data_IF_628427897667
#
_entry.id   IF_628427897667
#
_cell.length_a   1.000
_cell.length_b   1.000
_cell.length_c   1.000
_cell.angle_alpha   90.00
_cell.angle_beta   90.00
_cell.angle_gamma   90.00
#
_symmetry.space_group_name_H-M   'P 1'
#
loop_
_entity.id
_entity.type
_entity.pdbx_description
1 polymer ?
#
# COMPACT_ATOMS: atom_id res chain seq x y z
N UNK A 1 16.71 -21.13 6.71
CA UNK A 1 16.45 -19.64 7.27
C UNK A 1 14.91 -20.03 7.03
N UNK A 2 14.34 -19.16 8.00
CA UNK A 2 12.62 -19.20 7.93
C UNK A 2 12.14 -17.98 7.23
N UNK A 3 10.80 -18.32 6.36
CA UNK A 3 10.34 -16.78 5.61
C UNK A 3 10.13 -16.30 6.40
N UNK A 4 10.54 -14.88 6.29
CA UNK A 4 9.77 -13.60 7.16
C UNK A 4 9.12 -12.77 6.39
N UNK A 5 7.81 -12.11 6.81
CA UNK A 5 7.04 -11.23 6.42
C UNK A 5 7.62 -9.80 6.75
N UNK A 6 7.75 -8.61 5.69
CA UNK A 6 8.49 -7.37 6.16
C UNK A 6 6.79 -6.69 5.22
N UNK A 7 6.32 -6.34 6.31
CA UNK A 7 4.99 -4.94 6.35
C UNK A 7 5.92 -3.56 5.53
N UNK A 8 5.65 -3.07 4.78
CA UNK A 8 6.49 -1.99 3.91
C UNK A 8 5.21 -0.90 4.11
N UNK A 9 5.28 0.11 4.81
CA UNK A 9 4.44 1.13 5.09
C UNK A 9 4.74 2.30 4.89
N UNK A 10 3.78 3.27 3.76
CA UNK A 10 4.03 4.35 2.71
C UNK A 10 2.85 5.01 2.28
N UNK A 11 3.18 5.82 1.09
CA UNK A 11 2.18 6.67 0.84
C UNK A 11 1.29 7.68 2.16
N UNK A 12 1.54 7.51 2.76
CA UNK A 12 1.21 8.01 4.29
C UNK A 12 0.57 9.59 3.96
N UNK A 13 -0.81 9.62 4.77
CA UNK A 13 -1.54 11.13 5.18
C UNK A 13 -1.46 11.55 6.08
N UNK A 14 -1.32 11.28 7.16
CA UNK A 14 -0.46 11.71 8.37
C UNK A 14 0.93 11.53 8.69
N UNK A 15 1.69 11.96 8.23
CA UNK A 15 2.81 11.69 9.00
C UNK A 15 3.45 11.93 9.75
N UNK A 16 2.99 13.12 9.98
CA UNK A 16 2.75 14.03 11.46
C UNK A 16 2.65 13.42 13.30
N UNK A 17 1.73 12.49 12.57
CA UNK A 17 1.01 11.49 13.69
C UNK A 17 2.34 10.92 14.47
N UNK A 18 3.37 10.08 13.54
CA UNK A 18 4.23 9.47 13.82
C UNK A 18 5.40 9.73 15.16
N UNK A 19 5.03 10.84 15.97
CA UNK A 19 5.98 11.18 16.88
C UNK A 19 5.27 10.72 17.80
N UNK A 20 3.93 11.23 18.30
CA UNK A 20 2.92 11.09 19.17
C UNK A 20 2.69 9.14 19.11
N UNK A 21 2.83 8.33 17.94
CA UNK A 21 2.75 7.06 17.86
C UNK A 21 4.00 6.52 17.88
N UNK A 22 5.09 7.05 17.90
CA UNK A 22 6.09 6.54 18.18
C UNK A 22 6.64 6.48 19.90
N UNK A 23 6.19 7.29 20.64
CA UNK A 23 5.89 7.69 21.97
C UNK A 23 4.92 6.30 22.91
N UNK A 24 4.19 6.45 21.69
CA UNK A 24 3.64 5.39 22.47
C UNK A 24 3.63 3.93 21.95
N UNK A 25 4.10 3.60 21.10
CA UNK A 25 5.00 2.44 20.55
C UNK A 25 5.94 1.81 21.44
N UNK A 26 6.93 2.60 22.16
CA UNK A 26 7.72 3.05 23.12
C UNK A 26 7.53 2.63 24.64
N UNK A 27 6.14 3.25 25.29
CA UNK A 27 5.32 2.76 25.96
C UNK A 27 4.76 1.11 26.09
N UNK A 28 5.07 0.83 25.20
CA UNK A 28 4.37 -0.47 25.31
C UNK A 28 5.37 -1.80 24.81
N UNK A 29 6.50 -1.12 25.14
CA UNK A 29 8.01 -1.56 24.78
C UNK A 29 8.49 -2.60 23.48
N UNK A 30 7.98 -1.31 22.56
CA UNK A 30 8.22 -2.03 21.00
C UNK A 30 8.71 -0.30 20.80
N UNK A 31 10.05 -0.87 20.83
CA UNK A 31 10.68 0.40 20.43
C UNK A 31 10.81 0.54 18.93
N UNK A 32 10.88 1.72 17.91
CA UNK A 32 11.12 1.87 16.33
C UNK A 32 12.54 2.44 16.34
N UNK A 33 13.28 1.73 15.95
CA UNK A 33 14.76 1.72 15.04
C UNK A 33 14.73 2.33 13.82
N UNK A 34 15.12 3.74 13.83
CA UNK A 34 15.89 4.41 12.73
C UNK A 34 16.62 3.58 11.95
N UNK A 35 16.49 3.82 10.59
CA UNK A 35 17.33 3.28 9.56
C UNK A 35 18.18 3.91 8.33
N UNK A 36 19.54 4.04 8.63
CA UNK A 36 20.31 4.77 8.23
C UNK A 36 21.09 4.97 6.86
N UNK A 37 20.65 3.12 6.63
CA UNK A 37 21.76 3.02 5.03
C UNK A 37 21.45 1.36 4.76
N UNK A 38 21.97 1.40 3.44
CA UNK A 38 21.44 -0.28 3.47
C UNK A 38 21.90 -1.19 4.10
N UNK A 39 22.92 -1.42 4.15
CA UNK A 39 23.53 -2.45 5.35
C UNK A 39 23.25 -2.91 6.73
N UNK A 40 23.03 -1.39 6.78
CA UNK A 40 22.31 -1.58 8.58
C UNK A 40 21.19 -2.16 8.53
N UNK A 41 20.00 -1.83 7.66
CA UNK A 41 18.69 -2.34 7.32
C UNK A 41 18.84 -3.42 7.13
N UNK A 42 19.15 -3.74 6.13
CA UNK A 42 19.30 -5.77 5.98
C UNK A 42 19.92 -6.12 7.21
N UNK A 43 21.08 -5.51 8.21
CA UNK A 43 21.20 -6.26 9.56
C UNK A 43 20.04 -6.29 10.48
N UNK A 44 19.53 -4.70 10.73
CA UNK A 44 18.37 -4.91 11.36
C UNK A 44 17.25 -5.31 11.54
N UNK A 45 16.64 -5.42 10.16
CA UNK A 45 15.69 -6.55 9.60
C UNK A 45 16.02 -8.10 10.00
N UNK A 46 16.98 -8.66 9.55
CA UNK A 46 17.47 -9.92 9.55
C UNK A 46 17.28 -9.78 10.81
N UNK A 47 17.97 -9.18 12.15
CA UNK A 47 17.76 -9.61 13.11
C UNK A 47 16.02 -9.32 14.16
N UNK A 48 15.21 -8.63 13.69
CA UNK A 48 13.59 -8.70 13.72
C UNK A 48 12.83 -9.62 13.50
N UNK A 49 13.41 -9.94 12.10
CA UNK A 49 12.84 -11.43 11.95
C UNK A 49 13.27 -12.75 12.24
N UNK A 50 14.34 -12.43 12.95
CA UNK A 50 14.79 -13.90 13.33
C UNK A 50 14.38 -13.94 14.81
N UNK A 51 13.79 -12.66 15.51
CA UNK A 51 13.48 -12.77 17.30
C UNK A 51 11.50 -12.71 16.69
N UNK A 52 10.93 -12.07 15.73
CA UNK A 52 9.62 -11.68 16.09
C UNK A 52 8.61 -12.30 14.46
N UNK A 53 9.58 -13.20 13.36
CA UNK A 53 8.80 -13.61 12.63
C UNK A 53 8.67 -12.80 11.54
N UNK A 54 8.33 -11.23 11.83
CA UNK A 54 7.88 -9.91 11.31
C UNK A 54 8.56 -8.34 11.33
N UNK A 55 8.39 -8.01 10.54
CA UNK A 55 8.93 -6.66 11.05
C UNK A 55 8.12 -5.50 10.27
N UNK A 56 7.64 -4.13 10.24
CA UNK A 56 6.85 -3.43 9.49
C UNK A 56 8.07 -1.88 9.45
N UNK A 57 8.11 -1.29 8.47
CA UNK A 57 9.33 -0.65 7.68
C UNK A 57 8.46 0.44 7.67
N UNK A 58 8.26 1.67 8.01
CA UNK A 58 7.76 2.82 7.99
C UNK A 58 8.60 3.56 7.05
N UNK A 59 7.86 4.46 6.08
CA UNK A 59 8.40 5.21 4.80
C UNK A 59 8.15 6.94 5.44
N UNK A 60 8.56 7.49 6.07
CA UNK A 60 8.09 8.89 6.33
C UNK A 60 9.03 9.69 5.48
N UNK A 61 8.50 11.15 5.91
CA UNK A 61 9.69 12.35 5.17
C UNK A 61 10.76 12.22 6.12
N UNK A 62 12.01 12.45 5.53
CA UNK A 62 13.35 12.20 6.75
C UNK A 62 14.12 11.25 6.78
N UNK A 63 13.15 9.80 6.32
CA UNK A 63 13.97 8.32 6.66
C UNK A 63 12.90 7.22 6.68
N UNK A 64 13.58 6.07 6.94
CA UNK A 64 12.76 4.80 7.29
C UNK A 64 13.18 4.41 8.85
N UNK A 65 11.93 4.09 9.02
CA UNK A 65 12.12 3.17 10.70
C UNK A 65 11.34 1.77 10.28
N UNK A 66 12.59 0.55 11.15
CA UNK A 66 11.72 -0.43 11.43
C UNK A 66 11.04 -0.80 12.65
N UNK A 67 10.07 -1.51 13.10
CA UNK A 67 9.70 -1.73 13.63
C UNK A 67 9.07 -2.86 14.08
N UNK A 68 9.28 -3.93 15.28
CA UNK A 68 9.41 -5.48 15.41
C UNK A 68 7.62 -5.14 15.09
N UNK A 69 7.39 -6.41 13.97
CA UNK A 69 5.70 -6.42 14.25
C UNK A 69 5.30 -7.78 15.06
N UNK A 70 4.07 -7.67 15.97
CA UNK A 70 3.87 -8.69 16.90
C UNK A 70 2.05 -7.98 16.83
N UNK A 71 1.27 -8.86 17.88
CA UNK A 71 -0.17 -8.61 18.48
C UNK A 71 0.11 -7.73 19.44
N UNK A 72 -1.17 -6.80 19.47
CA UNK A 72 -0.85 -5.91 20.55
C UNK A 72 -2.83 -5.82 20.96
N UNK A 73 -2.80 -5.06 22.19
CA UNK A 73 -4.27 -5.00 22.88
C UNK A 73 -4.51 -3.58 22.16
N UNK A 74 -5.63 -3.41 21.43
CA UNK A 74 -6.15 -2.07 21.04
C UNK A 74 -6.96 -1.38 21.89
N UNK A 75 -7.04 -0.74 23.34
CA UNK A 75 -7.86 -0.16 24.50
C UNK A 75 -8.94 0.57 23.33
N UNK A 76 -9.97 -0.43 22.76
CA UNK A 76 -11.09 -0.24 22.14
C UNK A 76 -11.89 1.35 23.35
N UNK A 77 -12.22 2.51 22.34
CA UNK A 77 -13.36 3.11 23.23
C UNK A 77 -15.05 2.48 23.73
N UNK A 78 -14.66 1.21 23.59
CA UNK A 78 -15.83 0.40 23.76
C UNK A 78 -16.32 0.46 25.57
N UNK A 79 -17.31 0.72 25.81
CA UNK A 79 -18.28 1.02 26.99
C UNK A 79 -18.55 -0.32 27.69
N UNK A 80 -17.59 -1.01 27.77
CA UNK A 80 -17.90 -2.94 28.05
C UNK A 80 -16.82 -3.11 28.42
N UNK A 81 -17.08 -4.23 29.88
CA UNK A 81 -15.71 -5.01 29.88
C UNK A 81 -15.63 -6.03 29.53
N UNK A 82 -15.11 -5.94 28.16
CA UNK A 82 -14.73 -7.77 27.78
C UNK A 82 -13.88 -7.54 26.60
N UNK A 83 -14.18 -6.61 25.81
CA UNK A 83 -13.85 -6.31 24.24
C UNK A 83 -12.71 -6.01 24.34
N UNK A 84 -11.65 -6.87 24.37
CA UNK A 84 -10.43 -5.98 24.37
C UNK A 84 -10.19 -6.88 22.85
N UNK A 85 -9.60 -6.03 22.00
CA UNK A 85 -10.03 -6.29 20.75
C UNK A 85 -7.90 -6.64 20.08
N UNK A 86 -7.66 -7.78 19.81
CA UNK A 86 -6.37 -8.46 19.35
C UNK A 86 -6.41 -7.07 17.83
N UNK A 87 -5.19 -6.35 17.80
CA UNK A 87 -4.84 -5.74 16.52
C UNK A 87 -3.48 -5.64 16.07
N UNK A 88 -2.83 -5.93 15.26
CA UNK A 88 -1.20 -5.48 15.20
C UNK A 88 -0.31 -5.18 15.11
N UNK A 89 0.73 -4.64 14.77
CA UNK A 89 1.54 -3.01 15.37
C UNK A 89 1.61 -2.48 13.69
N UNK A 90 1.06 -3.86 12.66
CA UNK A 90 0.97 -3.16 11.29
C UNK A 90 -0.01 -2.21 11.20
N UNK A 91 -1.06 -2.72 12.20
CA UNK A 91 -2.46 -2.50 11.69
C UNK A 91 -2.55 -1.05 12.20
N UNK A 92 -1.82 -0.66 13.80
CA UNK A 92 -2.20 0.47 14.04
C UNK A 92 -1.48 1.33 13.38
N UNK A 93 -0.40 1.02 13.20
CA UNK A 93 0.79 1.83 12.29
C UNK A 93 0.12 2.54 11.05
N UNK A 94 -0.55 1.71 10.46
CA UNK A 94 -0.92 1.91 9.15
C UNK A 94 -2.86 2.69 8.93
N UNK A 95 -3.35 2.56 10.25
CA UNK A 95 -4.59 3.51 10.78
C UNK A 95 -4.29 4.37 10.85
N UNK A 96 -3.58 4.46 11.92
CA UNK A 96 -2.97 6.20 12.12
C UNK A 96 -2.23 7.10 11.72
N UNK A 97 -1.21 6.30 10.90
CA UNK A 97 -0.78 7.61 9.51
C UNK A 97 -1.60 7.46 8.46
N UNK A 98 -2.73 6.72 8.61
CA UNK A 98 -3.21 6.85 7.09
C UNK A 98 -2.67 5.84 6.01
N UNK A 99 -1.42 5.30 6.43
CA UNK A 99 -0.87 4.70 5.56
C UNK A 99 -1.30 3.62 4.45
N UNK A 100 -0.32 3.21 3.50
CA UNK A 100 -0.84 1.78 3.06
C UNK A 100 0.03 0.74 2.89
N UNK A 101 -0.11 -0.09 2.93
CA UNK A 101 0.53 -1.68 3.83
C UNK A 101 0.99 -2.24 2.08
N UNK A 102 2.38 -2.77 1.81
CA UNK A 102 2.40 -3.67 0.75
C UNK A 102 3.11 -4.70 1.52
N UNK A 103 2.96 -6.18 1.26
CA UNK A 103 3.43 -7.31 2.31
C UNK A 103 4.72 -7.97 1.07
N UNK A 104 5.62 -8.00 1.78
CA UNK A 104 7.05 -8.52 0.96
C UNK A 104 7.90 -9.57 2.17
N UNK A 105 7.85 -10.76 1.08
CA UNK A 105 8.21 -11.66 1.72
C UNK A 105 9.41 -11.97 1.17
N UNK A 106 10.34 -12.12 2.31
CA UNK A 106 12.20 -12.40 2.27
C UNK A 106 12.22 -14.16 2.32
N UNK A 107 13.07 -14.85 1.74
CA UNK A 107 13.11 -16.26 1.83
C UNK A 107 14.83 -16.34 2.03
N UNK A 108 15.59 -14.99 2.02
CA UNK A 108 17.08 -15.85 1.82
C UNK A 108 17.64 -14.14 2.44
N UNK A 109 18.76 -14.37 3.23
CA UNK A 109 19.73 -13.49 3.74
C UNK A 109 20.23 -12.26 2.48
N UNK A 110 20.73 -12.96 0.85
CA UNK A 110 20.39 -11.56 0.07
C UNK A 110 18.87 -11.29 -0.27
N UNK A 111 18.15 -11.73 -0.02
CA UNK A 111 16.44 -11.30 -0.17
C UNK A 111 16.40 -9.90 0.92
N UNK A 112 17.38 -9.45 2.07
CA UNK A 112 17.28 -8.47 3.06
C UNK A 112 17.95 -7.41 2.22
N UNK A 113 19.50 -7.86 1.63
CA UNK A 113 20.52 -6.93 1.15
C UNK A 113 19.54 -6.01 0.04
N UNK A 114 18.72 -7.09 -1.39
CA UNK A 114 18.00 -6.38 -2.06
C UNK A 114 17.03 -5.71 -1.59
N UNK A 115 16.19 -5.77 -0.29
CA UNK A 115 15.23 -4.89 -0.36
C UNK A 115 15.83 -3.80 0.74
N UNK A 116 17.02 -3.68 1.12
CA UNK A 116 17.30 -2.99 1.56
C UNK A 116 17.92 -1.70 0.83
N UNK A 117 18.25 -2.42 -0.07
CA UNK A 117 18.78 -1.42 -1.51
C UNK A 117 17.96 -1.27 -2.47
N UNK A 118 16.60 -1.90 -2.42
CA UNK A 118 15.33 -1.57 -3.12
C UNK A 118 15.03 -0.48 -1.91
N UNK A 119 14.27 -0.14 -1.17
CA UNK A 119 14.10 0.82 0.19
C UNK A 119 14.87 1.98 -0.13
N UNK A 120 16.09 2.20 -0.24
CA UNK A 120 16.70 3.20 -0.35
C UNK A 120 16.99 4.00 -1.64
N UNK A 121 16.68 3.39 -2.82
CA UNK A 121 16.77 3.70 -4.15
C UNK A 121 15.26 3.87 -4.52
N UNK A 122 13.90 4.09 -3.77
CA UNK A 122 12.71 4.33 -3.88
C UNK A 122 12.38 3.57 -4.61
N UNK A 123 12.76 2.26 -5.37
CA UNK A 123 12.34 1.10 -6.12
C UNK A 123 10.88 0.31 -5.83
N UNK A 124 10.79 0.66 -4.07
CA UNK A 124 9.62 -0.27 -3.67
C UNK A 124 8.72 0.50 -4.02
N UNK A 125 7.51 0.12 -4.78
CA UNK A 125 6.23 0.63 -5.36
C UNK A 125 4.77 -0.30 -4.68
N UNK A 126 4.08 0.89 -3.94
CA UNK A 126 3.01 0.31 -3.76
C UNK A 126 1.79 -0.03 -4.70
N UNK A 127 1.42 -1.06 -4.23
CA UNK A 127 0.40 -1.71 -5.48
C UNK A 127 -0.48 -0.78 -5.50
N UNK A 128 -1.18 -0.12 -6.59
CA UNK A 128 -2.31 0.84 -6.54
C UNK A 128 -3.53 0.12 -5.71
N UNK A 129 -4.54 0.90 -5.32
CA UNK A 129 -5.50 0.03 -4.66
C UNK A 129 -6.05 -0.66 -5.44
N UNK A 130 -6.84 -1.99 -4.95
CA UNK A 130 -7.76 -3.12 -5.98
C UNK A 130 -8.79 -2.17 -6.58
N UNK A 131 -9.67 -1.29 -6.92
CA UNK A 131 -10.73 -0.16 -7.39
C UNK A 131 -9.96 0.44 -8.36
N UNK A 132 -8.86 0.70 -7.96
CA UNK A 132 -7.87 1.40 -9.07
C UNK A 132 -7.73 0.56 -10.39
N UNK A 133 -7.66 -0.85 -9.99
CA UNK A 133 -7.08 -2.00 -10.58
C UNK A 133 -8.19 -1.97 -11.74
N UNK A 134 -9.42 -2.26 -10.85
CA UNK A 134 -10.97 -2.44 -11.55
C UNK A 134 -11.20 -1.46 -12.53
N UNK A 135 -10.87 -0.14 -12.25
CA UNK A 135 -11.44 1.58 -12.95
C UNK A 135 -10.44 1.61 -14.38
N UNK A 136 -9.00 0.85 -14.49
CA UNK A 136 -8.32 0.55 -15.51
C UNK A 136 -8.79 -0.26 -16.01
N UNK A 137 -9.00 -1.72 -15.93
CA UNK A 137 -9.54 -2.72 -16.51
C UNK A 137 -10.68 -2.35 -17.27
N UNK A 138 -11.78 -1.49 -16.68
CA UNK A 138 -13.06 -1.53 -17.07
C UNK A 138 -12.84 -0.56 -18.25
N UNK A 139 -11.66 0.48 -17.86
CA UNK A 139 -11.70 1.57 -19.11
C UNK A 139 -11.23 1.17 -20.59
N UNK A 140 -10.22 -0.09 -20.36
CA UNK A 140 -9.38 -0.73 -20.96
C UNK A 140 -10.87 -1.49 -21.97
N UNK A 141 -11.83 -2.36 -21.69
CA UNK A 141 -12.89 -2.97 -21.71
C UNK A 141 -13.74 -1.50 -22.92
N UNK A 142 -14.13 -0.82 -21.97
CA UNK A 142 -14.71 0.02 -22.66
C UNK A 142 -14.06 0.69 -23.84
N UNK A 143 -12.90 0.78 -23.82
CA UNK A 143 -11.86 1.33 -25.07
C UNK A 143 -11.99 0.64 -26.07
N UNK A 144 -12.17 -0.85 -25.92
CA UNK A 144 -12.10 -2.12 -27.19
C UNK A 144 -12.91 -2.13 -27.71
N UNK A 145 -14.53 -2.07 -26.73
CA UNK A 145 -15.64 -2.45 -27.32
C UNK A 145 -15.83 -0.81 -28.31
N UNK A 146 -15.06 0.47 -27.83
CA UNK A 146 -15.54 1.29 -28.38
C UNK A 146 -14.93 1.23 -30.14
N UNK A 147 -13.26 0.99 -30.04
CA UNK A 147 -12.85 0.66 -31.25
C UNK A 147 -13.43 -0.32 -31.98
N UNK A 148 -14.11 -1.48 -31.24
CA UNK A 148 -14.89 -1.88 -32.62
C UNK A 148 -16.17 -2.09 -33.20
N UNK A 149 -16.70 -0.89 -32.04
CA UNK A 149 -18.09 -0.32 -33.00
C UNK A 149 -17.13 0.49 -33.63
N UNK A 150 -16.48 0.97 -33.85
CA UNK A 150 -15.84 1.99 -34.62
C UNK A 150 -15.59 1.52 -36.15
N UNK A 151 -15.15 0.13 -35.95
CA UNK A 151 -14.57 -0.63 -36.82
C UNK A 151 -15.82 -1.33 -37.60
N UNK A 152 -16.87 -1.26 -37.10
CA UNK A 152 -18.19 -2.12 -37.96
C UNK A 152 -18.16 -3.41 -37.34
N UNK A 153 -17.46 -3.85 -36.57
CA UNK A 153 -17.27 -5.25 -36.04
C UNK A 153 -18.91 -5.72 -35.69
N UNK A 154 -19.67 -6.27 -35.80
CA UNK A 154 -21.23 -7.06 -35.72
C UNK A 154 -21.08 -7.88 -34.19
N UNK A 155 -20.86 -6.56 -33.74
CA UNK A 155 -21.71 -7.15 -32.10
C UNK A 155 -23.47 -7.31 -32.00
N UNK A 156 -23.76 -8.25 -31.69
CA UNK A 156 -25.18 -8.51 -31.52
C UNK A 156 -25.95 -7.32 -30.68
N UNK A 157 -27.08 -7.28 -31.75
CA UNK A 157 -28.13 -6.08 -31.69
C UNK A 157 -28.11 -5.31 -30.54
N UNK A 158 -27.28 -4.60 -31.19
CA UNK A 158 -27.04 -3.17 -29.59
C UNK A 158 -27.98 -1.94 -30.80
N UNK A 159 -29.09 -1.32 -29.98
CA UNK A 159 -30.00 -0.25 -30.82
C UNK A 159 -28.80 0.74 -30.87
N UNK A 160 -29.48 1.44 -31.93
CA UNK A 160 -29.32 2.86 -31.88
C UNK A 160 -28.24 3.92 -31.07
N UNK A 161 -29.31 3.82 -30.12
CA UNK A 161 -29.30 4.60 -28.86
C UNK A 161 -28.13 4.22 -27.66
N UNK A 162 -28.02 2.65 -27.64
CA UNK A 162 -27.11 2.27 -26.93
C UNK A 162 -25.29 2.01 -27.58
N UNK A 163 -25.50 2.27 -28.95
CA UNK A 163 -24.16 2.57 -29.87
C UNK A 163 -24.10 4.12 -29.30
N UNK A 164 -24.94 5.10 -29.47
CA UNK A 164 -24.30 6.35 -29.07
C UNK A 164 -23.90 6.89 -27.63
N UNK A 165 -24.74 5.86 -26.59
CA UNK A 165 -24.59 5.92 -25.34
C UNK A 165 -23.26 5.32 -24.84
N UNK A 166 -22.50 4.43 -25.57
CA UNK A 166 -21.37 3.61 -25.40
C UNK A 166 -20.25 4.73 -26.08
N UNK A 167 -20.45 5.67 -27.59
CA UNK A 167 -19.28 6.77 -27.60
C UNK A 167 -19.47 7.72 -26.62
N UNK A 168 -20.55 8.15 -26.54
CA UNK A 168 -20.43 9.25 -25.10
C UNK A 168 -19.70 8.71 -23.84
N UNK A 169 -19.95 7.82 -23.48
CA UNK A 169 -19.64 7.04 -22.09
C UNK A 169 -17.59 7.10 -22.97
N UNK A 170 -17.28 6.25 -23.48
CA UNK A 170 -16.05 6.31 -24.20
C UNK A 170 -15.38 7.55 -23.99
N UNK A 171 -16.36 8.94 -24.53
CA UNK A 171 -15.27 9.90 -24.90
C UNK A 171 -15.54 10.53 -22.95
N UNK A 172 -16.43 10.72 -22.21
CA UNK A 172 -16.05 10.89 -21.09
C UNK A 172 -14.97 10.35 -20.21
N UNK A 173 -15.05 8.80 -20.57
CA UNK A 173 -13.66 8.16 -19.79
C UNK A 173 -12.30 9.02 -20.06
N UNK A 174 -12.27 9.24 -21.34
CA UNK A 174 -10.80 9.77 -22.17
C UNK A 174 -10.81 11.68 -21.62
N UNK A 175 -11.69 12.30 -21.51
CA UNK A 175 -11.80 13.53 -20.62
C UNK A 175 -11.46 12.49 -19.34
N UNK A 176 -12.29 12.25 -18.44
CA UNK A 176 -11.70 11.91 -17.40
C UNK A 176 -10.25 11.67 -17.10
N UNK A 177 -10.06 10.86 -17.89
CA UNK A 177 -8.30 10.41 -18.08
C UNK A 177 -7.71 12.03 -18.05
N UNK A 178 -8.04 12.25 -18.69
CA UNK A 178 -7.19 13.56 -19.91
C UNK A 178 -7.32 14.92 -18.26
N UNK A 179 -8.36 15.06 -17.53
CA UNK A 179 -8.21 15.53 -16.40
C UNK A 179 -7.74 15.24 -15.07
N UNK A 180 -7.13 13.88 -15.09
CA UNK A 180 -6.94 13.08 -13.98
C UNK A 180 -5.15 13.68 -14.40
N UNK A 181 -4.71 13.21 -15.26
CA UNK A 181 -3.40 13.23 -16.20
C UNK A 181 -3.00 14.88 -15.74
N UNK A 182 -3.66 15.98 -16.09
CA UNK A 182 -3.02 17.52 -16.03
C UNK A 182 -3.19 18.08 -16.89
N UNK A 183 -3.71 17.34 -18.13
CA UNK A 183 -3.44 18.17 -19.44
C UNK A 183 -4.41 19.68 -19.37
N UNK A 184 -5.11 19.83 -18.53
CA UNK A 184 -5.96 20.99 -18.41
C UNK A 184 -4.78 22.40 -18.03
N UNK A 185 -4.51 22.97 -19.00
CA UNK A 185 -4.18 24.23 -19.12
C UNK A 185 -5.81 24.80 -19.15
#
# INVERSE_FOLDING_TARGET
MGRCLIYYVGELKKPEEWVLLSEELKSMDIWPIQLYGPKDIAKVLKKLCMEKGSAVVVNLPGGFYAVPNGQIQESGNGKGPGDVKLTTVKDMIAKRLKGRVEEIIITSEKGFENFAKDLFEGRIKISPPWWKKVLMILAAVVAIVALLVHFGIELPELSGTQRIALKVLALLLILFEGWRRGYRK
#
